data_IF_061116935405
#
_entry.id   IF_061116935405
#
_cell.length_a   1.000
_cell.length_b   1.000
_cell.length_c   1.000
_cell.angle_alpha   90.00
_cell.angle_beta   90.00
_cell.angle_gamma   90.00
#
_symmetry.space_group_name_H-M   'P 1'
#
loop_
_entity.id
_entity.type
_entity.pdbx_description
1 polymer ?
#
# COMPACT_ATOMS: atom_id res chain seq x y z
N UNK A 1 -7.34 20.14 16.72
CA UNK A 1 -8.27 20.12 18.30
C UNK A 1 -9.06 18.37 18.18
N UNK A 2 -8.97 18.07 19.39
CA UNK A 2 -9.80 16.96 19.16
C UNK A 2 -11.39 17.29 18.95
N UNK A 3 -11.78 18.28 19.76
CA UNK A 3 -13.16 18.70 19.31
C UNK A 3 -13.54 18.93 17.87
N UNK A 4 -12.59 18.88 16.84
CA UNK A 4 -12.73 19.15 15.26
C UNK A 4 -12.69 18.06 14.70
N UNK A 5 -12.70 16.81 15.25
CA UNK A 5 -12.72 15.36 14.41
C UNK A 5 -14.17 15.26 14.25
N UNK A 6 -15.05 15.53 15.54
CA UNK A 6 -16.10 15.86 16.17
C UNK A 6 -17.11 16.56 14.96
N UNK A 7 -16.40 18.06 14.66
CA UNK A 7 -17.33 19.00 13.74
C UNK A 7 -16.41 18.91 12.35
N UNK A 8 -16.27 18.22 12.33
CA UNK A 8 -15.15 17.29 10.79
C UNK A 8 -16.60 16.55 10.21
N UNK A 9 -16.95 15.85 11.17
CA UNK A 9 -18.11 14.33 10.67
C UNK A 9 -19.34 15.41 10.29
N UNK A 10 -19.76 16.52 11.18
CA UNK A 10 -20.95 17.97 10.94
C UNK A 10 -20.63 18.57 9.75
N UNK A 11 -19.49 18.96 10.02
CA UNK A 11 -19.09 20.07 8.59
C UNK A 11 -19.69 19.91 7.37
N UNK A 12 -20.09 21.07 6.96
CA UNK A 12 -21.28 21.39 5.78
C UNK A 12 -19.65 21.13 4.78
N UNK A 13 -20.07 20.44 3.61
CA UNK A 13 -19.21 20.73 2.53
C UNK A 13 -18.47 21.93 2.23
N UNK A 14 -19.10 23.26 2.14
CA UNK A 14 -19.08 24.23 2.16
C UNK A 14 -17.53 24.71 2.90
N UNK A 15 -17.71 23.82 4.36
CA UNK A 15 -16.78 24.11 5.34
C UNK A 15 -15.32 23.41 5.28
N UNK A 16 -15.43 22.50 4.26
CA UNK A 16 -14.18 21.31 3.78
C UNK A 16 -13.17 21.92 2.77
N UNK A 17 -12.22 21.78 2.58
CA UNK A 17 -11.41 22.50 1.71
C UNK A 17 -11.91 22.06 0.24
N UNK A 18 -12.03 20.55 0.20
CA UNK A 18 -12.85 19.96 -1.20
C UNK A 18 -14.02 20.08 -1.38
N UNK A 19 -14.83 20.86 -0.54
CA UNK A 19 -16.38 20.89 -0.74
C UNK A 19 -16.81 19.20 -0.91
N UNK A 20 -16.45 18.46 -0.70
CA UNK A 20 -17.33 17.20 -1.18
C UNK A 20 -16.42 16.07 0.15
N UNK A 21 -16.40 15.36 0.84
CA UNK A 21 -15.86 14.35 1.03
C UNK A 21 -16.51 13.05 1.14
N UNK A 22 -17.60 12.97 -0.20
CA UNK A 22 -17.96 11.94 -0.46
C UNK A 22 -16.81 11.03 -1.16
N UNK A 23 -16.18 12.12 -2.22
CA UNK A 23 -15.05 11.42 -3.32
C UNK A 23 -14.18 10.81 -2.84
N UNK A 24 -13.30 11.30 -1.91
CA UNK A 24 -12.15 10.82 -1.41
C UNK A 24 -12.39 10.68 -0.03
N UNK A 25 -12.80 9.59 0.58
CA UNK A 25 -12.62 8.58 1.52
C UNK A 25 -11.14 8.35 2.12
N UNK A 26 -11.06 9.11 3.65
CA UNK A 26 -9.42 8.88 4.04
C UNK A 26 -9.01 7.26 4.39
N UNK A 27 -9.70 7.06 3.72
CA UNK A 27 -9.69 5.27 3.98
C UNK A 27 -8.84 4.76 2.62
N UNK A 28 -8.93 5.60 1.26
CA UNK A 28 -7.90 5.50 0.15
C UNK A 28 -6.70 5.61 0.38
N UNK A 29 -6.22 6.11 1.25
CA UNK A 29 -4.88 6.00 1.91
C UNK A 29 -4.28 4.06 2.39
N UNK A 30 -5.19 3.25 2.41
CA UNK A 30 -4.76 1.81 2.98
C UNK A 30 -4.65 1.32 4.23
N UNK A 31 -4.49 0.07 3.99
CA UNK A 31 -4.19 -0.08 5.29
C UNK A 31 -2.83 -0.06 6.53
N UNK A 32 -2.13 0.61 5.70
CA UNK A 32 -0.59 1.18 6.43
C UNK A 32 -0.46 2.16 6.62
N UNK A 33 -1.15 3.32 5.74
CA UNK A 33 -0.77 4.93 6.15
C UNK A 33 -2.47 5.06 6.91
N UNK A 34 -3.55 4.79 7.11
CA UNK A 34 -4.37 5.21 7.77
C UNK A 34 -4.12 5.02 9.32
N UNK A 35 -3.71 3.98 9.88
CA UNK A 35 -3.22 4.29 11.23
C UNK A 35 -2.48 4.93 11.36
N UNK A 36 -1.18 5.12 10.79
CA UNK A 36 -0.39 6.28 10.79
C UNK A 36 -0.90 8.17 10.94
N UNK A 37 -2.40 8.25 10.15
CA UNK A 37 -2.67 9.23 10.17
C UNK A 37 -3.66 9.13 11.60
N UNK A 38 -4.20 8.71 11.94
CA UNK A 38 -5.36 8.37 13.36
C UNK A 38 -4.13 8.25 14.49
N UNK A 39 -2.76 7.75 14.48
CA UNK A 39 -2.06 8.14 15.27
C UNK A 39 -1.53 9.84 15.30
N UNK A 40 -1.45 10.11 14.38
CA UNK A 40 -0.64 11.66 14.08
C UNK A 40 -1.65 12.53 14.74
N UNK A 41 -2.92 12.51 13.99
CA UNK A 41 -4.06 13.78 13.73
C UNK A 41 -5.09 13.44 14.97
N UNK A 42 -5.34 12.35 15.66
CA UNK A 42 -6.14 11.82 16.87
C UNK A 42 -5.49 11.84 18.19
N UNK A 43 -4.55 10.95 18.18
CA UNK A 43 -3.82 10.12 19.83
C UNK A 43 -3.02 11.32 19.45
N UNK A 44 -1.89 11.84 18.73
CA UNK A 44 -1.40 12.69 18.42
C UNK A 44 -1.37 14.22 18.67
N UNK A 45 -2.49 14.50 18.65
CA UNK A 45 -2.85 16.15 18.61
C UNK A 45 -2.28 16.91 19.86
N UNK A 46 -2.52 16.07 21.07
CA UNK A 46 -2.30 16.58 22.40
C UNK A 46 -1.52 15.93 22.63
N UNK A 47 -0.67 14.88 22.30
CA UNK A 47 0.54 14.19 22.73
C UNK A 47 1.54 13.79 21.89
N UNK A 48 2.69 14.74 21.79
CA UNK A 48 3.54 14.27 20.74
C UNK A 48 4.54 13.02 20.82
N UNK A 49 4.18 12.80 22.01
CA UNK A 49 5.03 11.46 22.05
C UNK A 49 4.09 10.31 21.50
N UNK A 50 3.08 10.34 21.36
CA UNK A 50 2.08 9.20 20.25
C UNK A 50 2.62 8.92 18.95
N UNK A 51 2.81 10.63 18.31
CA UNK A 51 3.41 10.66 16.97
C UNK A 51 3.91 10.10 16.14
N UNK A 52 3.31 9.24 15.09
CA UNK A 52 4.67 8.66 14.19
C UNK A 52 5.71 9.13 13.89
N UNK A 53 6.51 8.40 14.32
CA UNK A 53 8.33 9.04 13.50
C UNK A 53 8.35 9.09 12.47
N UNK A 54 9.56 9.68 11.51
CA UNK A 54 9.61 9.25 10.22
C UNK A 54 9.91 8.01 9.30
N UNK A 55 10.47 7.10 10.57
CA UNK A 55 11.07 5.61 10.20
C UNK A 55 9.55 4.62 9.73
N UNK A 56 8.30 5.21 10.85
CA UNK A 56 7.21 4.45 10.62
C UNK A 56 6.40 5.30 9.47
N UNK A 57 6.58 6.20 9.10
CA UNK A 57 5.88 6.59 7.47
C UNK A 57 6.65 6.35 6.68
N UNK A 58 7.99 6.32 6.61
CA UNK A 58 8.89 5.99 5.69
C UNK A 58 8.55 4.07 5.50
N UNK A 59 8.39 3.36 6.46
CA UNK A 59 7.84 1.87 6.23
C UNK A 59 6.43 1.66 5.73
N UNK A 60 5.64 2.91 5.51
CA UNK A 60 4.16 2.34 5.53
C UNK A 60 3.88 2.77 4.27
N UNK A 61 4.89 3.81 3.62
CA UNK A 61 4.65 4.78 2.55
C UNK A 61 4.97 3.38 1.66
N UNK A 62 6.06 2.95 2.21
CA UNK A 62 7.18 1.58 1.10
C UNK A 62 6.01 0.24 0.67
N UNK A 63 5.20 -0.33 2.23
CA UNK A 63 4.31 -1.11 2.13
C UNK A 63 2.68 -0.61 1.44
N UNK A 64 2.71 0.58 1.11
CA UNK A 64 1.49 1.16 0.64
C UNK A 64 1.94 1.35 -1.17
N UNK A 65 2.90 1.59 -1.51
CA UNK A 65 3.18 1.36 -2.86
C UNK A 65 3.33 -0.19 -3.35
N UNK A 66 3.33 -1.22 -2.45
CA UNK A 66 3.41 -2.53 -2.92
C UNK A 66 1.70 -3.27 -2.75
N UNK A 67 0.98 -2.18 -2.53
CA UNK A 67 -0.48 -2.40 -1.91
C UNK A 67 -1.27 -1.92 -3.37
N UNK A 68 -0.71 -1.04 -4.23
CA UNK A 68 -1.35 -0.39 -5.55
C UNK A 68 -1.74 -1.37 -6.24
N UNK A 69 -2.30 -1.15 -6.97
CA UNK A 69 -3.08 -2.38 -8.04
C UNK A 69 -3.80 -1.13 -8.94
N UNK A 70 -4.44 -1.50 -10.39
CA UNK A 70 -4.79 -0.97 -11.53
C UNK A 70 -6.09 -0.94 -11.13
N UNK A 71 -7.14 -0.56 -11.64
CA UNK A 71 -8.76 -0.11 -11.50
C UNK A 71 -9.08 -0.83 -13.09
N UNK A 72 -9.89 -1.71 -12.94
CA UNK A 72 -10.52 -2.64 -13.74
C UNK A 72 -11.21 -1.43 -14.75
N UNK A 73 -11.69 -0.62 -14.49
CA UNK A 73 -12.05 0.53 -15.14
C UNK A 73 -11.48 1.59 -16.20
N UNK A 74 -11.34 0.70 -17.52
CA UNK A 74 -10.83 1.75 -18.29
C UNK A 74 -10.92 3.21 -18.12
N UNK A 75 -12.13 3.31 -18.11
CA UNK A 75 -12.88 4.97 -18.05
C UNK A 75 -12.90 5.64 -16.10
N UNK A 76 -11.93 4.64 -15.79
CA UNK A 76 -11.36 5.27 -13.93
C UNK A 76 -10.27 6.25 -14.66
N UNK A 77 -10.73 8.00 -13.89
CA UNK A 77 -9.79 9.21 -13.89
C UNK A 77 -8.46 8.54 -13.14
N UNK A 78 -8.37 7.63 -12.28
CA UNK A 78 -7.17 7.30 -11.00
C UNK A 78 -6.54 6.44 -11.39
N UNK A 79 -6.94 5.50 -12.50
CA UNK A 79 -6.47 4.14 -13.25
C UNK A 79 -5.90 3.34 -12.14
N UNK A 80 -5.39 3.48 -10.86
CA UNK A 80 -4.56 3.22 -9.95
C UNK A 80 -5.41 3.35 -8.44
N UNK A 81 -5.27 2.23 -7.62
CA UNK A 81 -6.13 2.56 -6.04
C UNK A 81 -5.35 1.43 -4.95
N UNK A 82 -5.21 2.06 -3.99
CA UNK A 82 -4.75 0.95 -2.58
C UNK A 82 -5.52 -0.14 -2.62
N UNK A 83 -5.28 -1.39 -2.72
CA UNK A 83 -5.42 -2.39 -1.54
C UNK A 83 -6.25 -2.38 -0.47
N UNK A 84 -7.36 -2.36 0.01
CA UNK A 84 -7.67 -2.13 1.26
C UNK A 84 -7.85 -3.48 2.13
N UNK A 85 -7.50 -4.78 1.93
CA UNK A 85 -7.35 -6.08 2.59
C UNK A 85 -8.78 -6.30 2.09
N UNK A 86 -9.62 -6.19 1.83
CA UNK A 86 -11.28 -6.21 1.47
C UNK A 86 -11.11 -7.56 0.49
N UNK A 87 -12.15 -8.99 1.12
CA UNK A 87 -12.60 -9.79 0.37
C UNK A 87 -13.04 -9.76 -1.75
N UNK A 88 -13.99 -8.54 -1.55
CA UNK A 88 -13.91 -8.02 -2.33
C UNK A 88 -14.06 -6.65 -3.01
N UNK A 89 -12.78 -6.31 -3.17
CA UNK A 89 -12.15 -4.73 -3.35
C UNK A 89 -12.60 -4.06 -4.51
N UNK A 90 -12.74 -2.73 -4.02
CA UNK A 90 -14.08 -1.92 -4.64
C UNK A 90 -12.57 -1.09 -5.20
N UNK A 91 -12.70 -0.11 -6.37
CA UNK A 91 -11.85 1.02 -7.01
C UNK A 91 -12.32 2.36 -6.03
N UNK A 92 -11.72 2.60 -4.74
CA UNK A 92 -12.40 4.38 -3.90
C UNK A 92 -13.16 5.62 -5.11
N UNK A 93 -12.55 5.41 -6.56
CA UNK A 93 -12.82 6.49 -6.75
C UNK A 93 -14.17 6.62 -7.58
N UNK A 94 -14.15 5.10 -8.57
CA UNK A 94 -15.06 4.87 -9.36
C UNK A 94 -16.24 3.50 -8.65
N UNK A 95 -15.87 3.29 -7.60
CA UNK A 95 -16.85 1.94 -7.49
C UNK A 95 -16.70 0.62 -8.24
N UNK A 96 -16.00 0.52 -8.89
CA UNK A 96 -15.88 -0.61 -9.75
C UNK A 96 -15.25 -1.81 -8.89
N UNK A 97 -15.73 -2.42 -8.66
CA UNK A 97 -15.59 -3.80 -7.94
C UNK A 97 -14.71 -5.00 -9.13
N UNK A 98 -13.45 -4.64 -8.56
CA UNK A 98 -12.57 -6.06 -8.72
C UNK A 98 -12.92 -7.56 -9.46
N UNK A 99 -13.01 -7.90 -10.58
CA UNK A 99 -13.51 -9.63 -11.35
C UNK A 99 -12.68 -9.96 -11.60
N UNK A 100 -12.98 -11.27 -11.18
CA UNK A 100 -11.73 -12.17 -10.92
C UNK A 100 -11.07 -12.76 -9.98
N UNK A 101 -9.68 -13.29 -10.41
CA UNK A 101 -8.40 -13.87 -8.55
C UNK A 101 -7.80 -12.53 -8.33
N UNK A 102 -7.29 -12.28 -7.64
CA UNK A 102 -6.14 -11.13 -7.41
C UNK A 102 -5.65 -11.65 -6.44
N UNK A 103 -4.00 -12.24 -7.05
CA UNK A 103 -3.04 -12.73 -6.38
C UNK A 103 -2.42 -11.77 -5.22
N UNK A 104 -2.12 -12.06 -4.26
CA UNK A 104 -1.49 -11.23 -3.46
C UNK A 104 -0.04 -11.80 -2.45
N UNK A 105 0.62 -11.63 -2.65
CA UNK A 105 1.69 -12.28 -2.20
C UNK A 105 2.40 -11.72 -0.60
N UNK A 106 2.41 -12.54 0.81
CA UNK A 106 2.82 -12.57 2.12
C UNK A 106 4.15 -12.43 2.00
N UNK A 107 4.89 -11.73 2.26
CA UNK A 107 6.23 -11.20 2.68
C UNK A 107 6.71 -11.97 3.72
N UNK A 108 7.79 -13.26 3.77
CA UNK A 108 8.04 -13.38 5.22
C UNK A 108 9.77 -13.87 4.76
N UNK A 109 10.20 -13.74 5.93
CA UNK A 109 11.71 -13.40 6.15
C UNK A 109 11.89 -15.49 7.57
N UNK A 110 13.31 -15.81 6.76
CA UNK A 110 13.81 -16.66 7.91
C UNK A 110 15.55 -15.82 8.56
N UNK A 111 15.47 -16.90 9.21
CA UNK A 111 16.73 -16.50 10.26
C UNK A 111 17.36 -17.72 10.32
N UNK A 112 16.84 -18.70 9.87
CA UNK A 112 16.76 -20.63 10.51
C UNK A 112 16.14 -20.61 9.24
N UNK A 113 16.79 -22.09 8.53
CA UNK A 113 16.18 -23.11 7.44
C UNK A 113 14.62 -23.56 8.12
N UNK A 114 14.37 -23.18 7.51
CA UNK A 114 12.94 -23.95 7.38
C UNK A 114 12.03 -23.05 8.30
N UNK A 115 12.46 -21.85 8.92
CA UNK A 115 11.46 -21.31 10.36
C UNK A 115 11.49 -19.82 9.34
N UNK A 116 9.93 -19.82 8.64
CA UNK A 116 9.49 -18.35 8.36
C UNK A 116 8.73 -17.47 9.47
N UNK A 117 8.93 -16.24 9.49
CA UNK A 117 8.40 -15.27 10.07
C UNK A 117 7.72 -14.31 9.26
N UNK A 118 6.23 -13.61 9.52
CA UNK A 118 5.53 -12.91 8.72
C UNK A 118 6.73 -11.50 8.63
N UNK A 119 6.16 -10.88 7.60
CA UNK A 119 6.86 -9.40 7.78
C UNK A 119 5.68 -8.32 7.69
N UNK A 120 4.53 -9.18 7.46
CA UNK A 120 3.26 -7.91 7.51
C UNK A 120 3.58 -7.31 6.37
N UNK A 121 4.02 -7.67 5.51
CA UNK A 121 4.23 -6.96 4.08
C UNK A 121 3.56 -7.85 3.13
N UNK A 122 2.70 -7.20 2.12
CA UNK A 122 2.09 -7.46 1.29
C UNK A 122 2.65 -7.05 -0.36
N UNK A 123 2.50 -7.62 -1.24
CA UNK A 123 2.26 -7.44 -2.55
C UNK A 123 1.84 -7.82 -3.80
N UNK A 124 0.48 -6.80 -3.80
CA UNK A 124 -0.52 -6.74 -5.27
C UNK A 124 0.57 -7.37 -6.63
N UNK A 125 -0.43 -8.89 -7.03
CA UNK A 125 -0.06 -9.03 -8.23
C UNK A 125 -0.68 -8.72 -9.77
N UNK A 126 -0.23 -7.80 -10.24
CA UNK A 126 -0.58 -8.17 -11.74
C UNK A 126 0.46 -7.88 -12.96
N UNK A 127 -0.15 -8.01 -13.70
CA UNK A 127 1.15 -8.14 -15.47
C UNK A 127 2.13 -6.97 -15.38
N UNK A 128 3.43 -7.13 -15.03
CA UNK A 128 4.35 -6.66 -15.32
C UNK A 128 4.32 -5.72 -13.78
N UNK A 129 4.05 -6.17 -12.69
CA UNK A 129 4.69 -6.01 -11.75
C UNK A 129 5.58 -6.43 -10.78
N UNK A 130 6.73 -5.65 -10.69
CA UNK A 130 8.06 -5.61 -10.35
C UNK A 130 8.13 -5.77 -9.28
N UNK A 131 9.16 -6.57 -9.12
CA UNK A 131 9.96 -7.26 -7.64
C UNK A 131 11.57 -6.74 -7.81
N UNK A 132 12.35 -6.01 -6.98
CA UNK A 132 13.18 -5.57 -6.06
C UNK A 132 13.48 -6.07 -5.58
N UNK A 133 14.85 -5.59 -4.95
CA UNK A 133 15.88 -6.19 -4.08
C UNK A 133 15.46 -6.62 -2.70
N UNK A 134 14.99 -5.37 -2.07
CA UNK A 134 13.80 -5.40 -0.99
C UNK A 134 12.71 -5.93 -0.73
N UNK A 135 12.33 -6.66 -2.04
CA UNK A 135 11.49 -7.42 -1.78
C UNK A 135 11.87 -9.19 -1.17
N UNK A 136 12.78 -9.33 -1.49
CA UNK A 136 13.80 -10.41 -1.68
C UNK A 136 14.98 -10.80 -0.50
N UNK A 137 14.95 -9.49 -0.23
CA UNK A 137 15.85 -8.97 0.84
C UNK A 137 15.42 -8.31 1.42
N UNK A 138 15.44 -8.57 3.41
CA UNK A 138 14.68 -8.15 3.85
C UNK A 138 16.39 -6.70 4.60
N UNK A 139 17.46 -7.05 4.28
CA UNK A 139 18.59 -6.16 5.05
C UNK A 139 18.64 -4.72 4.08
N UNK A 140 18.12 -5.18 3.27
CA UNK A 140 17.80 -3.55 2.12
C UNK A 140 16.63 -2.89 2.16
N UNK A 141 16.27 -1.91 2.71
CA UNK A 141 15.11 -0.90 2.57
C UNK A 141 15.22 0.14 1.67
N UNK A 142 14.18 0.05 0.84
CA UNK A 142 14.12 0.91 -0.17
C UNK A 142 14.42 2.53 0.44
N UNK A 143 14.98 3.55 0.15
CA UNK A 143 15.08 4.80 0.56
C UNK A 143 16.08 5.61 -0.37
N UNK A 144 16.14 6.74 -1.03
CA UNK A 144 16.97 7.95 -1.79
C UNK A 144 18.87 6.97 -2.26
N UNK A 145 18.94 6.66 -0.98
CA UNK A 145 20.61 6.83 -0.52
C UNK A 145 20.80 5.54 -1.16
N UNK A 146 19.45 4.41 -1.51
CA UNK A 146 19.78 3.11 -2.15
C UNK A 146 20.78 3.49 -3.33
N UNK A 147 21.83 2.21 -3.77
CA UNK A 147 22.27 2.16 -4.55
C UNK A 147 21.65 1.79 -6.25
N UNK A 148 22.57 2.19 -7.04
CA UNK A 148 21.57 2.03 -8.50
C UNK A 148 21.53 0.17 -8.67
N UNK A 149 22.16 -0.32 -8.58
CA UNK A 149 22.26 -1.75 -8.17
C UNK A 149 20.83 -2.23 -7.35
N UNK A 150 20.92 -2.02 -6.71
CA UNK A 150 19.62 -2.16 -5.20
C UNK A 150 18.33 -1.93 -5.93
N UNK A 151 18.45 -1.09 -6.56
CA UNK A 151 16.90 0.02 -7.20
C UNK A 151 16.38 -1.10 -8.96
N UNK A 152 17.55 -1.66 -9.05
CA UNK A 152 17.15 -2.33 -10.58
C UNK A 152 15.83 -3.18 -9.68
N UNK A 153 15.07 -3.80 -11.03
CA UNK A 153 14.36 -5.16 -10.70
C UNK A 153 15.07 -6.02 -11.30
N UNK A 154 14.22 -7.21 -10.20
CA UNK A 154 15.03 -8.54 -10.13
C UNK A 154 14.10 -9.08 -10.72
N UNK A 155 12.89 -9.13 -10.73
CA UNK A 155 12.00 -10.09 -11.31
C UNK A 155 10.82 -9.43 -11.93
N UNK A 156 9.38 -9.97 -11.76
CA UNK A 156 8.82 -9.52 -12.62
C UNK A 156 7.08 -10.65 -12.27
N UNK A 157 6.13 -10.41 -12.28
CA UNK A 157 4.79 -11.09 -12.85
C UNK A 157 4.41 -11.14 -14.40
N UNK A 158 3.57 -12.30 -14.73
CA UNK A 158 2.96 -12.14 -16.33
C UNK A 158 1.82 -13.10 -16.24
N UNK A 159 1.12 -12.81 -16.61
CA UNK A 159 -0.31 -14.01 -16.46
C UNK A 159 -0.20 -14.56 -18.11
N UNK A 160 -0.47 -15.81 -18.22
CA UNK A 160 -0.64 -16.26 -19.52
C UNK A 160 -1.58 -17.48 -19.70
N UNK A 161 -2.42 -17.39 -20.21
CA UNK A 161 -3.81 -18.26 -20.25
C UNK A 161 -3.99 -18.23 -18.73
N UNK A 162 -4.55 -17.37 -17.60
CA UNK A 162 -5.25 -17.65 -16.68
C UNK A 162 -3.97 -18.25 -15.20
N UNK A 163 -3.10 -18.16 -16.17
CA UNK A 163 -1.60 -18.79 -14.85
C UNK A 163 -1.05 -17.96 -14.58
N UNK A 164 -0.39 -17.48 -13.57
CA UNK A 164 0.83 -16.41 -13.17
C UNK A 164 2.19 -17.40 -13.21
N UNK A 165 2.72 -16.86 -13.42
CA UNK A 165 4.08 -16.49 -14.04
C UNK A 165 5.54 -15.77 -12.67
N UNK A 166 6.34 -15.78 -12.25
CA UNK A 166 7.51 -14.94 -11.75
C UNK A 166 8.29 -15.36 -12.71
N UNK A 167 8.91 -14.14 -13.47
CA UNK A 167 10.11 -14.06 -14.21
C UNK A 167 11.36 -13.87 -13.59
N UNK A 168 12.03 -14.62 -13.24
CA UNK A 168 13.24 -13.88 -12.77
C UNK A 168 14.61 -13.72 -13.52
N UNK A 169 14.90 -12.27 -13.25
CA UNK A 169 16.09 -11.81 -14.01
C UNK A 169 17.27 -11.78 -13.28
N UNK A 170 17.47 -11.53 -11.84
CA UNK A 170 18.18 -11.31 -11.17
C UNK A 170 18.01 -11.80 -9.29
N UNK A 171 17.67 -12.21 -9.12
CA UNK A 171 17.16 -12.61 -7.87
C UNK A 171 18.05 -13.41 -7.17
N UNK A 172 18.37 -13.66 -6.30
CA UNK A 172 19.82 -14.10 -5.95
C UNK A 172 19.13 -15.42 -5.52
N UNK A 173 19.80 -16.36 -5.22
CA UNK A 173 19.27 -18.03 -4.80
C UNK A 173 19.27 -18.08 -3.60
#
# INVERSE_FOLDING_TARGET
>A
DASNSIKVKNAKPSELPWKDTSKTPYTVTGPYLKPLFDRAFIDGLHDPSKRPTADDWDTALVKTIDLIQPCQNSACDQKWYVFDNSSKPKCPFCSTQHKGRLPVLNLYSSRRAGSFMPDNHRLMVYSNQSLFMWHVNRLITPNERLDDRNKKRVGYFVEHNGIWYLVNENMPD
#
